data_IF_259558428214
#
_entry.id   IF_259558428214
#
_cell.length_a   1.000
_cell.length_b   1.000
_cell.length_c   1.000
_cell.angle_alpha   90.00
_cell.angle_beta   90.00
_cell.angle_gamma   90.00
#
_symmetry.space_group_name_H-M   'P 1'
#
loop_
_entity.id
_entity.type
_entity.pdbx_description
1 polymer ?
#
# COMPACT_ATOMS: atom_id res chain seq x y z
N UNK A 1 -14.03 -18.37 7.01
CA UNK A 1 -13.52 -17.37 6.21
C UNK A 1 -12.54 -17.58 5.51
N UNK A 2 -12.36 -17.55 4.50
CA UNK A 2 -11.01 -17.71 3.51
C UNK A 2 -10.55 -16.33 2.84
N UNK A 3 -9.41 -15.89 3.68
CA UNK A 3 -8.81 -14.82 2.68
C UNK A 3 -7.68 -14.97 2.16
N UNK A 4 -7.53 -14.63 1.38
CA UNK A 4 -6.11 -14.58 -0.01
C UNK A 4 -5.60 -13.24 0.65
N UNK A 5 -4.20 -13.50 0.71
CA UNK A 5 -3.11 -12.43 0.81
C UNK A 5 -2.22 -12.80 -0.66
N UNK A 6 -2.22 -11.09 -1.41
CA UNK A 6 -1.42 -11.16 -2.26
C UNK A 6 -0.48 -10.39 -1.92
N UNK A 7 1.19 -11.12 -2.08
CA UNK A 7 2.13 -10.36 -1.82
C UNK A 7 2.69 -8.88 -3.11
N UNK A 8 3.93 -8.43 -3.04
CA UNK A 8 4.45 -7.58 -3.73
C UNK A 8 4.03 -8.00 -4.92
N UNK A 9 3.35 -6.72 -6.28
CA UNK A 9 2.15 -7.28 -7.20
C UNK A 9 4.14 -7.09 -8.22
N UNK A 10 4.32 -5.90 -8.38
CA UNK A 10 5.24 -5.11 -9.58
C UNK A 10 5.03 -5.70 -10.66
N UNK A 11 3.99 -5.17 -11.57
CA UNK A 11 3.32 -5.41 -12.46
C UNK A 11 3.00 -6.75 -12.80
N UNK A 12 2.89 -8.12 -12.12
CA UNK A 12 2.61 -9.12 -11.97
C UNK A 12 1.52 -9.74 -12.24
N UNK A 13 0.68 -10.23 -13.25
CA UNK A 13 -0.76 -10.64 -13.52
C UNK A 13 -0.92 -11.90 -12.31
N UNK A 14 -0.18 -12.81 -12.03
CA UNK A 14 -0.23 -13.72 -11.36
C UNK A 14 -1.84 -13.94 -10.82
N UNK A 15 -1.64 -12.32 -9.46
CA UNK A 15 -3.38 -12.27 -8.46
C UNK A 15 -4.48 -12.54 -9.73
N UNK A 16 -4.33 -12.57 -11.05
CA UNK A 16 -5.17 -12.81 -12.02
C UNK A 16 -5.71 -14.78 -11.84
N UNK A 17 -4.68 -15.45 -12.20
CA UNK A 17 -4.89 -16.75 -12.09
C UNK A 17 -5.58 -17.43 -10.47
N UNK A 18 -4.80 -16.68 -9.56
CA UNK A 18 -5.16 -16.81 -8.19
C UNK A 18 -6.85 -16.28 -8.22
N UNK A 19 -7.30 -15.30 -8.34
CA UNK A 19 -9.09 -15.30 -8.41
C UNK A 19 -9.54 -15.44 -8.94
N UNK A 20 -9.38 -15.86 -10.04
CA UNK A 20 -10.06 -16.88 -11.04
C UNK A 20 -10.42 -18.48 -10.93
N UNK A 21 -9.06 -18.90 -10.55
CA UNK A 21 -9.43 -19.97 -9.68
C UNK A 21 -9.49 -20.35 -8.30
N UNK A 22 -9.58 -19.30 -7.47
CA UNK A 22 -9.78 -19.53 -5.67
C UNK A 22 -11.15 -19.13 -5.76
N UNK A 23 -11.96 -20.19 -4.78
CA UNK A 23 -12.93 -19.56 -3.76
C UNK A 23 -12.40 -18.82 -2.46
N UNK A 24 -12.98 -17.50 -2.40
CA UNK A 24 -12.68 -17.10 -0.90
C UNK A 24 -13.37 -15.69 -0.50
N UNK A 25 -13.38 -15.37 0.63
CA UNK A 25 -14.39 -14.27 0.73
C UNK A 25 -13.57 -13.04 1.30
N UNK A 26 -12.45 -12.91 1.34
CA UNK A 26 -11.56 -11.52 1.14
C UNK A 26 -10.23 -11.81 0.16
N UNK A 27 -9.74 -10.59 -0.14
CA UNK A 27 -8.73 -11.07 -0.87
C UNK A 27 -7.85 -9.54 -0.98
N UNK A 28 -6.42 -9.60 0.14
CA UNK A 28 -5.68 -7.95 0.42
C UNK A 28 -4.73 -8.46 -0.86
N UNK A 29 -4.62 -7.22 -1.62
CA UNK A 29 -3.41 -6.95 -1.79
C UNK A 29 -2.30 -6.33 -1.14
N UNK A 30 -1.00 -6.52 -0.24
CA UNK A 30 -0.51 -6.00 0.26
C UNK A 30 0.45 -4.18 -0.34
N UNK A 31 0.45 -4.29 -2.01
CA UNK A 31 0.65 -3.16 -2.29
C UNK A 31 1.83 -3.70 -3.50
N UNK A 32 2.82 -2.52 -3.22
CA UNK A 32 3.63 -2.19 -4.42
C UNK A 32 3.08 -2.66 -5.88
N UNK A 33 2.35 -1.69 -6.42
CA UNK A 33 1.78 -2.58 -7.73
C UNK A 33 2.79 -2.35 -9.24
N UNK A 34 3.66 -1.51 -8.94
CA UNK A 34 4.68 -1.12 -10.03
C UNK A 34 5.68 -0.96 -9.64
N UNK A 35 6.76 -0.34 -10.41
CA UNK A 35 8.35 -0.40 -9.83
C UNK A 35 8.55 -1.88 -10.14
N UNK A 36 8.36 -2.64 -11.25
CA UNK A 36 8.94 -3.60 -11.71
C UNK A 36 10.47 -3.22 -12.44
N UNK A 37 11.38 -4.19 -12.46
CA UNK A 37 12.42 -4.10 -13.48
C UNK A 37 12.18 -4.72 -14.51
N UNK A 38 11.70 -5.60 -14.67
CA UNK A 38 11.25 -6.65 -15.81
C UNK A 38 9.94 -6.68 -16.80
N UNK A 39 9.06 -5.56 -16.04
CA UNK A 39 7.29 -5.69 -16.85
C UNK A 39 7.45 -3.59 -17.17
N UNK A 40 7.48 -3.74 -18.31
CA UNK A 40 7.15 -2.75 -19.26
C UNK A 40 6.07 -1.56 -18.39
N UNK A 41 6.46 -0.99 -18.35
CA UNK A 41 5.99 0.73 -17.46
C UNK A 41 4.31 0.86 -18.27
N UNK A 42 3.83 0.46 -19.38
CA UNK A 42 2.77 0.21 -19.76
C UNK A 42 2.04 -0.92 -19.52
N UNK A 43 2.31 -2.16 -19.44
CA UNK A 43 1.67 -3.24 -18.80
C UNK A 43 1.64 -3.40 -17.54
N UNK A 44 2.22 -2.27 -16.32
CA UNK A 44 2.40 -2.11 -14.97
C UNK A 44 1.01 -1.52 -14.91
N UNK A 45 0.91 -0.34 -15.98
CA UNK A 45 0.15 0.67 -15.73
C UNK A 45 -1.26 0.37 -16.69
N UNK A 46 -1.65 -0.87 -17.31
CA UNK A 46 -2.68 -1.71 -17.37
C UNK A 46 -3.14 -2.50 -16.50
N UNK A 47 -2.08 -3.43 -15.64
CA UNK A 47 -2.28 -4.04 -14.31
C UNK A 47 -2.88 -3.53 -13.20
N UNK A 48 -2.09 -2.11 -13.29
CA UNK A 48 -3.37 -1.75 -11.60
C UNK A 48 -4.35 -0.73 -12.13
N UNK A 49 -4.64 -0.45 -13.48
CA UNK A 49 -6.29 -0.26 -13.67
C UNK A 49 -6.85 -1.41 -13.86
N UNK A 50 -6.89 -2.58 -14.04
CA UNK A 50 -6.98 -3.93 -13.77
C UNK A 50 -7.49 -4.38 -12.45
N UNK A 51 -6.32 -3.91 -11.41
CA UNK A 51 -6.61 -4.15 -10.31
C UNK A 51 -7.60 -3.29 -9.87
N UNK A 52 -7.40 -1.87 -9.73
CA UNK A 52 -8.59 -0.91 -9.98
C UNK A 52 -9.82 -1.25 -10.09
N UNK A 53 -10.12 -1.86 -11.40
CA UNK A 53 -11.29 -2.15 -11.57
C UNK A 53 -11.89 -3.51 -10.73
N UNK A 54 -11.17 -4.29 -10.46
CA UNK A 54 -11.65 -5.57 -9.58
C UNK A 54 -12.00 -5.28 -8.70
N UNK A 55 -11.34 -4.24 -7.96
CA UNK A 55 -11.70 -3.67 -6.65
C UNK A 55 -13.34 -3.15 -6.68
N UNK A 56 -13.31 -2.07 -7.92
CA UNK A 56 -15.16 -1.43 -8.21
C UNK A 56 -15.72 -2.27 -8.30
N UNK A 57 -15.55 -3.74 -8.67
CA UNK A 57 -16.82 -4.54 -9.06
C UNK A 57 -16.71 -5.34 -7.67
N UNK A 58 -15.98 -5.76 -6.63
CA UNK A 58 -16.24 -6.17 -5.41
C UNK A 58 -15.70 -5.79 -4.85
N UNK A 59 -16.07 -4.04 -4.72
CA UNK A 59 -15.39 -3.67 -3.22
C UNK A 59 -15.32 -3.60 -1.69
N UNK A 60 -16.15 -5.23 -1.35
CA UNK A 60 -16.09 -5.82 -0.32
C UNK A 60 -15.26 -6.61 0.03
N UNK A 61 -15.13 -7.35 -1.17
CA UNK A 61 -14.30 -8.63 -1.27
C UNK A 61 -12.81 -8.29 -1.34
N UNK A 62 -12.56 -7.21 -2.05
CA UNK A 62 -11.46 -6.78 -2.49
C UNK A 62 -10.43 -5.34 -1.53
N UNK A 63 -9.02 -6.13 -0.91
CA UNK A 63 -8.66 -4.82 -0.32
C UNK A 63 -7.41 -4.51 -1.02
N UNK A 64 -7.18 -2.99 -1.35
CA UNK A 64 -5.78 -2.88 -1.67
C UNK A 64 -4.99 -1.98 -0.80
N UNK A 65 -4.18 -2.28 -0.25
CA UNK A 65 -3.03 -1.74 0.20
C UNK A 65 -1.88 -1.11 -0.22
N UNK A 66 -1.33 0.21 0.14
CA UNK A 66 -0.27 1.00 -0.39
C UNK A 66 1.19 0.39 0.38
N UNK A 67 1.50 0.06 -0.81
CA UNK A 67 3.35 -0.56 -0.49
C UNK A 67 3.95 0.80 -0.89
N UNK A 68 5.49 0.81 -0.27
CA UNK A 68 6.45 1.81 -0.58
C UNK A 68 7.17 2.16 -2.17
N UNK A 69 6.54 1.33 -3.04
CA UNK A 69 6.28 1.93 -4.23
C UNK A 69 5.19 2.32 -5.12
N UNK A 70 4.09 2.49 -4.11
CA UNK A 70 2.89 3.04 -4.74
C UNK A 70 2.53 5.14 -3.98
N UNK A 71 3.44 4.96 -2.66
CA UNK A 71 3.37 5.68 -2.03
C UNK A 71 4.04 6.65 -2.43
N UNK A 72 5.18 7.15 -3.09
CA UNK A 72 5.57 8.08 -4.27
C UNK A 72 5.16 8.71 -5.22
N UNK A 73 4.10 8.09 -5.55
CA UNK A 73 3.18 8.05 -6.57
C UNK A 73 2.29 9.25 -6.51
N UNK A 74 1.81 9.00 -5.24
CA UNK A 74 0.96 10.41 -4.76
C UNK A 74 1.04 11.57 -4.42
N UNK A 75 0.49 12.65 -5.29
CA UNK A 75 0.92 13.66 -5.51
C UNK A 75 1.78 14.84 -4.36
N UNK A 76 0.82 14.77 -3.14
CA UNK A 76 1.70 15.34 -1.84
C UNK A 76 2.89 14.56 -1.51
N UNK A 77 3.48 13.35 -2.20
CA UNK A 77 4.23 12.87 -1.22
C UNK A 77 5.63 13.68 -2.45
N UNK A 78 5.58 12.58 -3.56
CA UNK A 78 6.45 12.60 -4.54
C UNK A 78 8.04 11.39 -4.36
N UNK A 79 8.58 11.65 -4.79
CA UNK A 79 9.69 11.00 -4.85
C UNK A 79 10.79 10.57 -3.57
N UNK A 80 10.20 9.38 -3.28
CA UNK A 80 11.14 8.94 -1.95
C UNK A 80 12.51 8.30 -2.00
N UNK A 81 13.26 8.11 -3.45
CA UNK A 81 14.53 7.23 -3.48
C UNK A 81 14.03 6.05 -3.42
N UNK A 82 12.88 5.54 -3.72
CA UNK A 82 12.52 4.45 -3.72
C UNK A 82 13.45 3.50 -4.96
N UNK A 83 13.81 2.18 -5.13
CA UNK A 83 14.50 1.71 -5.99
C UNK A 83 13.54 1.58 -7.20
N UNK A 84 13.82 1.37 -8.50
CA UNK A 84 12.72 1.20 -9.68
C UNK A 84 11.83 2.38 -9.60
N UNK A 85 11.90 3.17 -9.07
CA UNK A 85 10.99 4.36 -9.31
C UNK A 85 10.67 4.92 -10.99
N UNK A 86 10.27 5.27 -11.03
CA UNK A 86 10.07 5.73 -13.18
C UNK A 86 9.32 7.05 -12.92
N UNK A 87 10.34 8.16 -12.97
CA UNK A 87 10.10 9.25 -13.10
C UNK A 87 9.25 9.92 -13.80
N UNK A 88 9.10 9.15 -15.62
CA UNK A 88 8.74 9.55 -16.58
C UNK A 88 7.48 8.89 -16.44
N UNK A 89 6.93 7.78 -15.96
CA UNK A 89 5.59 7.41 -15.78
C UNK A 89 4.88 8.29 -14.06
N UNK A 90 5.92 8.68 -13.55
CA UNK A 90 4.90 9.50 -12.06
C UNK A 90 3.45 10.05 -12.52
N UNK A 91 3.55 10.92 -13.97
CA UNK A 91 1.83 11.34 -14.03
C UNK A 91 0.94 10.68 -14.26
N UNK A 92 1.26 9.29 -14.70
CA UNK A 92 0.49 8.51 -15.32
C UNK A 92 0.15 7.57 -14.04
N UNK A 93 1.00 7.43 -13.43
CA UNK A 93 0.83 6.13 -12.12
C UNK A 93 -0.07 6.47 -10.96
N UNK A 94 1.06 8.24 -11.14
CA UNK A 94 -0.01 8.91 -10.14
C UNK A 94 -1.53 9.86 -10.23
N UNK A 95 -1.68 10.00 -11.40
CA UNK A 95 -2.94 10.06 -11.89
C UNK A 95 -4.26 8.59 -11.34
N UNK A 96 -3.81 7.43 -11.89
CA UNK A 96 -4.38 6.28 -11.55
C UNK A 96 -4.73 6.11 -9.96
N UNK A 97 -3.64 6.45 -9.01
CA UNK A 97 -3.70 6.30 -7.39
C UNK A 97 -4.57 7.24 -7.25
N UNK A 98 -4.28 8.90 -7.57
CA UNK A 98 -5.33 10.11 -7.25
C UNK A 98 -6.43 9.76 -6.76
N UNK A 99 -6.53 9.78 -8.68
CA UNK A 99 -8.40 9.61 -8.86
C UNK A 99 -8.86 8.28 -7.79
N UNK A 100 -8.36 7.40 -7.76
CA UNK A 100 -8.59 6.44 -7.35
C UNK A 100 -8.47 6.20 -5.41
N UNK A 101 -7.64 7.08 -4.85
CA UNK A 101 -7.27 7.18 -3.60
C UNK A 101 -8.41 6.65 -2.33
N UNK A 102 -9.32 6.94 -2.88
CA UNK A 102 -10.61 6.26 -1.88
C UNK A 102 -10.83 4.72 -1.48
N UNK A 103 -9.93 4.25 -2.99
CA UNK A 103 -9.87 2.39 -2.71
C UNK A 103 -8.51 1.70 -1.75
N UNK A 104 -7.67 2.74 -1.57
CA UNK A 104 -6.39 2.34 -1.44
C UNK A 104 -6.31 2.72 0.01
N UNK A 105 -5.81 2.36 1.09
CA UNK A 105 -5.62 2.23 2.34
C UNK A 105 -3.98 1.68 2.77
N UNK A 106 -3.76 2.12 4.22
CA UNK A 106 -2.11 1.84 4.69
C UNK A 106 -2.40 0.37 5.32
N UNK A 107 -3.55 0.06 6.14
CA UNK A 107 -3.85 -0.79 6.99
C UNK A 107 -5.43 -2.01 7.11
N UNK A 108 -5.19 -2.85 7.03
CA UNK A 108 -6.73 -3.28 6.97
C UNK A 108 -6.52 -4.48 7.98
N UNK A 109 -7.64 -4.56 8.96
CA UNK A 109 -7.56 -5.58 10.03
C UNK A 109 -8.78 -6.69 10.21
N UNK A 110 -8.37 -7.44 10.27
CA UNK A 110 -9.46 -8.57 10.81
C UNK A 110 -9.74 -9.88 11.31
N UNK A 111 -10.49 -9.74 12.48
CA UNK A 111 -10.25 -10.01 13.71
C UNK A 111 -8.78 -9.70 14.80
N UNK A 112 -7.71 -10.74 14.97
CA UNK A 112 -6.74 -10.14 15.48
C UNK A 112 -5.18 -9.89 14.54
N UNK A 113 -5.93 -10.18 13.15
CA UNK A 113 -4.82 -9.81 11.91
C UNK A 113 -4.51 -8.19 11.21
N UNK A 114 -3.50 -7.76 11.66
CA UNK A 114 -3.36 -6.29 10.78
C UNK A 114 -2.69 -6.71 9.38
N UNK A 115 -3.31 -6.15 8.68
CA UNK A 115 -2.23 -6.68 7.73
C UNK A 115 -1.66 -5.09 6.83
N UNK A 116 -0.75 -4.62 6.49
CA UNK A 116 0.09 -3.54 6.39
C UNK A 116 1.19 -4.30 5.25
N UNK A 117 1.70 -3.30 4.35
CA UNK A 117 2.73 -3.58 3.37
C UNK A 117 4.20 -4.09 4.18
N UNK A 118 4.71 -3.17 4.87
CA UNK A 118 5.88 -3.47 5.40
C UNK A 118 5.65 -3.60 7.25
N UNK A 119 4.52 -3.19 8.06
CA UNK A 119 4.48 -3.67 9.18
C UNK A 119 4.21 -1.73 10.14
N UNK A 120 3.90 -1.73 11.15
CA UNK A 120 4.83 -0.65 12.18
C UNK A 120 5.09 -1.00 13.24
N UNK A 121 6.49 -0.02 13.47
CA UNK A 121 7.03 -0.45 14.72
C UNK A 121 6.25 0.05 15.80
N UNK A 122 6.38 -0.63 17.11
CA UNK A 122 5.36 0.02 18.25
C UNK A 122 6.28 1.48 18.59
N UNK A 123 7.59 2.00 18.27
CA UNK A 123 8.33 2.97 18.37
C UNK A 123 7.68 3.86 17.64
N UNK A 124 6.81 3.94 16.42
CA UNK A 124 6.21 4.69 15.61
C UNK A 124 4.76 4.60 16.04
N UNK A 125 4.50 3.37 16.31
CA UNK A 125 2.75 4.26 16.82
C UNK A 125 2.77 5.02 18.11
N UNK A 126 3.91 4.81 18.97
CA UNK A 126 4.00 5.32 19.82
C UNK A 126 4.60 7.07 20.09
N UNK A 127 4.98 7.18 18.83
CA UNK A 127 5.38 8.32 18.75
C UNK A 127 4.06 9.58 18.07
N UNK A 128 2.96 8.76 17.21
CA UNK A 128 1.78 8.98 16.81
C UNK A 128 0.87 9.34 17.83
N UNK A 129 0.74 7.89 18.82
CA UNK A 129 -0.62 8.10 19.49
C UNK A 129 -0.24 7.85 21.26
N UNK A 130 1.17 7.36 21.50
CA UNK A 130 1.33 7.50 23.14
C UNK A 130 1.31 5.94 23.24
N UNK A 131 0.91 5.64 24.20
CA UNK A 131 0.01 3.90 24.41
C UNK A 131 -1.51 4.06 24.29
N UNK A 132 -1.96 4.99 23.46
CA UNK A 132 -3.37 4.98 22.79
C UNK A 132 -3.18 4.36 21.83
N UNK A 133 -1.72 3.28 21.17
CA UNK A 133 -2.62 2.82 20.22
C UNK A 133 -2.59 1.00 20.33
N UNK A 134 -2.51 0.74 21.56
CA UNK A 134 -3.29 -0.34 21.89
C UNK A 134 -4.96 -0.51 21.54
N UNK A 135 -5.93 -0.13 20.75
CA UNK A 135 -6.92 -0.31 20.00
C UNK A 135 -7.28 -1.74 19.40
N UNK A 136 -8.49 -1.84 19.78
CA UNK A 136 -8.99 -3.16 18.86
C UNK A 136 -9.54 -2.19 17.56
N UNK A 137 -9.09 -0.88 17.38
CA UNK A 137 -9.27 -0.55 15.94
C UNK A 137 -7.78 0.36 15.28
N UNK A 138 -7.12 -0.40 15.48
CA UNK A 138 -6.03 0.54 15.05
C UNK A 138 -5.60 0.57 13.33
N UNK A 139 -5.87 -0.16 12.36
CA UNK A 139 -5.94 0.10 11.54
C UNK A 139 -7.10 1.38 10.93
N UNK A 140 -7.83 1.44 11.36
CA UNK A 140 -8.90 2.70 11.49
C UNK A 140 -7.76 4.10 11.71
N UNK A 141 -7.36 3.93 12.83
CA UNK A 141 -6.21 5.13 13.47
C UNK A 141 -5.27 5.75 12.02
N UNK A 142 -4.97 4.16 12.09
CA UNK A 142 -3.49 4.14 10.40
C UNK A 142 -4.00 4.72 9.88
N UNK A 143 -5.12 4.57 9.06
CA UNK A 143 -5.88 4.69 7.46
C UNK A 143 -6.28 6.63 7.97
N UNK A 144 -6.42 6.65 9.13
CA UNK A 144 -6.97 8.11 8.96
C UNK A 144 -5.72 9.11 8.87
N UNK A 145 -4.73 8.67 9.94
CA UNK A 145 -3.45 9.43 9.58
C UNK A 145 -2.97 9.14 8.04
N UNK A 146 -3.13 8.18 7.54
CA UNK A 146 -3.09 8.56 5.81
C UNK A 146 -3.91 9.50 5.31
N UNK A 147 -5.06 9.82 5.79
CA UNK A 147 -6.25 10.59 4.78
C UNK A 147 -5.67 12.34 5.50
N UNK A 148 -5.14 12.54 6.82
CA UNK A 148 -5.43 13.81 6.96
C UNK A 148 -3.74 14.24 7.08
N UNK A 149 -2.70 13.57 7.11
CA UNK A 149 -1.47 13.43 7.62
C UNK A 149 -0.42 12.63 6.71
N UNK A 150 -0.78 12.23 5.10
CA UNK A 150 -0.03 11.51 4.41
C UNK A 150 1.79 11.22 4.70
N UNK A 151 2.20 12.65 4.33
CA UNK A 151 4.05 12.61 5.02
C UNK A 151 3.69 11.57 6.35
N UNK A 152 3.40 12.01 7.46
CA UNK A 152 3.91 10.49 8.27
C UNK A 152 4.04 9.10 8.34
N UNK A 153 3.84 8.85 6.78
CA UNK A 153 4.76 7.53 6.52
C UNK A 153 5.70 7.96 5.34
N UNK A 154 6.79 8.65 5.38
CA UNK A 154 7.98 8.76 4.67
C UNK A 154 8.50 8.31 4.94
N UNK A 155 9.82 7.86 4.72
CA UNK A 155 11.24 6.99 5.38
C UNK A 155 11.91 8.59 5.78
N UNK A 156 12.91 7.83 6.04
CA UNK A 156 13.88 8.75 7.22
C UNK A 156 14.35 9.58 6.77
N UNK A 157 14.53 9.79 5.26
CA UNK A 157 14.97 10.75 4.45
C UNK A 157 14.41 12.15 5.11
N UNK A 158 13.32 12.24 5.98
CA UNK A 158 12.88 13.50 6.59
C UNK A 158 13.33 13.76 7.82
N UNK A 159 13.33 12.34 8.79
CA UNK A 159 13.80 13.02 10.30
C UNK A 159 14.58 12.47 10.88
N UNK A 160 15.50 11.46 10.78
CA UNK A 160 17.11 11.02 10.53
C UNK A 160 16.68 9.91 11.95
N UNK A 161 15.48 9.62 12.03
CA UNK A 161 14.96 8.09 12.88
C UNK A 161 15.03 6.65 12.44
N UNK A 162 15.07 6.50 11.26
CA UNK A 162 15.19 4.82 11.04
C UNK A 162 15.91 4.94 9.72
N UNK A 163 16.60 4.14 9.42
CA UNK A 163 17.08 3.72 7.88
C UNK A 163 16.71 4.14 6.85
N UNK A 164 17.27 4.34 5.43
CA UNK A 164 16.39 4.09 3.98
C UNK A 164 15.85 2.69 3.92
N UNK A 165 15.62 2.41 4.68
CA UNK A 165 14.72 0.91 4.43
C UNK A 165 13.33 0.60 5.55
N UNK A 166 13.58 2.06 6.25
CA UNK A 166 12.39 2.35 7.09
C UNK A 166 12.83 1.25 8.37
N UNK A 167 13.70 0.78 8.80
CA UNK A 167 13.70 0.27 10.15
C UNK A 167 14.32 1.08 11.25
N UNK A 168 13.71 0.91 12.01
CA UNK A 168 14.33 2.16 13.29
C UNK A 168 15.39 2.08 13.66
N UNK A 169 16.57 3.01 13.97
CA UNK A 169 18.00 2.54 14.18
C UNK A 169 18.30 3.36 15.88
N UNK A 170 17.52 3.19 16.59
CA UNK A 170 17.51 3.54 17.97
C UNK A 170 17.57 2.57 19.17
#
# INVERSE_FOLDING_TARGET
>A
MKTIVLRDIHGRRVWMDVVNTQTFDKVVFLGDYVDSFDVSSKDQLENLMDIVAFKKSCPEKVILLIGNHDYHYFPEVGDTGTSGYRANMAPSFGDVFDQNRNLFQMAYKEGTCLFTHAGFAPTWLERHWKEEWQVERIDERINDLWRYKPISFAFAHFDGRSNPYGDDVW
#
